data_IF_401435194090
#
_entry.id   IF_401435194090
#
_cell.length_a   1.000
_cell.length_b   1.000
_cell.length_c   1.000
_cell.angle_alpha   90.00
_cell.angle_beta   90.00
_cell.angle_gamma   90.00
#
_symmetry.space_group_name_H-M   'P 1'
#
loop_
_entity.id
_entity.type
_entity.pdbx_description
1 polymer ?
#
# COMPACT_ATOMS: atom_id res chain seq x y z
N UNK A 1 -8.25 -2.74 -23.24
CA UNK A 1 -7.02 -3.88 -22.27
C UNK A 1 -7.48 -4.10 -21.32
N UNK A 2 -8.01 -5.18 -20.58
CA UNK A 2 -8.57 -5.01 -19.63
C UNK A 2 -7.19 -5.18 -18.22
N UNK A 3 -7.31 -4.35 -17.66
CA UNK A 3 -6.45 -4.18 -16.28
C UNK A 3 -6.85 -4.88 -15.08
N UNK A 4 -6.02 -5.58 -14.43
CA UNK A 4 -6.45 -6.50 -13.49
C UNK A 4 -5.94 -5.46 -12.40
N UNK A 5 -7.18 -5.33 -11.62
CA UNK A 5 -6.95 -4.22 -10.18
C UNK A 5 -7.64 -4.63 -9.32
N UNK A 6 -7.46 -4.00 -8.12
CA UNK A 6 -8.70 -4.66 -6.84
C UNK A 6 -8.97 -3.47 -6.36
N UNK A 7 -9.68 -2.75 -5.52
CA UNK A 7 -10.31 -1.75 -5.12
C UNK A 7 -9.37 -1.26 -4.12
N UNK A 8 -9.06 0.12 -3.23
CA UNK A 8 -8.29 -0.31 -1.94
C UNK A 8 -9.54 -0.35 -1.18
N UNK A 9 -10.68 -0.49 -0.87
CA UNK A 9 -11.77 -0.78 -0.10
C UNK A 9 -11.62 -2.03 -0.14
N UNK A 10 -11.48 -3.15 -1.21
CA UNK A 10 -11.55 -4.39 -0.72
C UNK A 10 -10.45 -4.92 -0.01
N UNK A 11 -9.29 -4.28 -0.05
CA UNK A 11 -7.78 -4.03 0.77
C UNK A 11 -8.14 -4.20 2.10
N UNK A 12 -8.87 -2.51 2.18
CA UNK A 12 -8.64 -2.13 3.71
C UNK A 12 -9.92 -3.35 4.69
N UNK A 13 -10.73 -3.86 3.74
CA UNK A 13 -12.05 -4.66 4.52
C UNK A 13 -11.24 -5.59 4.72
N UNK A 14 -9.93 -6.34 3.85
CA UNK A 14 -9.32 -7.86 4.12
C UNK A 14 -8.71 -7.84 5.04
N UNK A 15 -7.86 -6.52 5.27
CA UNK A 15 -6.87 -6.80 5.74
C UNK A 15 -7.05 -5.47 7.57
N UNK A 16 -8.52 -5.50 7.70
CA UNK A 16 -9.29 -4.85 8.41
C UNK A 16 -8.27 -3.44 8.89
N UNK A 17 -8.07 -2.48 7.93
CA UNK A 17 -7.41 -1.18 7.70
C UNK A 17 -8.53 -0.10 8.23
N UNK A 18 -8.18 0.89 8.95
CA UNK A 18 -8.96 1.64 9.51
C UNK A 18 -8.56 3.42 8.58
N UNK A 19 -9.09 3.99 8.16
CA UNK A 19 -8.65 5.61 7.31
C UNK A 19 -8.67 6.65 8.31
N UNK A 20 -7.06 7.05 7.98
CA UNK A 20 -6.92 8.19 8.94
C UNK A 20 -7.17 9.18 7.75
N UNK A 21 -6.99 9.37 6.21
CA UNK A 21 -7.34 10.20 5.72
C UNK A 21 -7.36 9.29 4.42
N UNK A 22 -8.31 9.87 3.50
CA UNK A 22 -8.85 9.61 2.42
C UNK A 22 -9.16 10.63 1.27
N UNK A 23 -8.85 11.34 -0.19
CA UNK A 23 -9.32 11.90 -0.87
C UNK A 23 -10.78 11.78 -1.93
N UNK A 24 -10.92 10.29 -1.54
CA UNK A 24 -12.37 9.85 -2.38
C UNK A 24 -12.51 8.88 -1.68
N UNK A 25 -13.97 8.26 -2.20
CA UNK A 25 -13.89 6.84 -1.30
C UNK A 25 -13.00 5.79 -1.65
N UNK A 26 -12.85 5.12 -0.90
CA UNK A 26 -12.20 3.77 -1.06
C UNK A 26 -12.04 3.00 -1.99
N UNK A 27 -13.15 2.68 -2.98
CA UNK A 27 -14.01 2.02 -4.23
C UNK A 27 -13.17 2.92 -5.35
N UNK A 28 -13.07 3.78 -5.36
CA UNK A 28 -12.09 4.48 -5.83
C UNK A 28 -11.07 4.52 -6.54
N UNK A 29 -9.93 3.89 -5.63
CA UNK A 29 -8.79 4.25 -5.53
C UNK A 29 -8.59 2.12 -5.90
N UNK A 30 -7.75 2.43 -7.09
CA UNK A 30 -7.24 1.01 -7.67
C UNK A 30 -6.07 0.56 -7.54
N UNK A 31 -6.11 -1.01 -7.22
CA UNK A 31 -4.49 -0.93 -6.92
C UNK A 31 -4.06 -2.17 -7.83
N UNK A 32 -3.11 -1.67 -8.96
CA UNK A 32 -2.73 -2.97 -9.85
C UNK A 32 -1.27 -3.69 -9.39
N UNK A 33 -0.43 -3.13 -8.32
CA UNK A 33 0.54 -4.04 -7.84
C UNK A 33 0.24 -5.50 -7.86
N UNK A 34 0.98 -6.28 -7.88
CA UNK A 34 0.47 -7.43 -6.36
C UNK A 34 1.75 -7.52 -5.61
N UNK A 35 2.47 -6.54 -5.85
CA UNK A 35 3.64 -6.41 -4.36
C UNK A 35 3.21 -5.25 -3.62
N UNK A 36 3.52 -5.17 -2.38
CA UNK A 36 4.03 -3.85 -1.38
C UNK A 36 5.43 -3.53 -1.10
N UNK A 37 5.63 -2.13 -0.68
CA UNK A 37 7.04 -1.79 -0.48
C UNK A 37 7.32 -1.05 0.81
N UNK A 38 7.92 -1.02 1.76
CA UNK A 38 8.67 -0.45 2.36
C UNK A 38 9.63 0.35 2.19
N UNK A 39 9.16 1.74 1.92
CA UNK A 39 10.02 2.62 1.48
C UNK A 39 11.23 3.59 2.13
N UNK A 40 11.94 2.91 2.88
CA UNK A 40 13.17 2.99 3.72
C UNK A 40 14.10 3.67 2.99
N UNK A 41 13.97 2.90 1.74
CA UNK A 41 15.41 3.70 1.16
C UNK A 41 15.17 5.10 0.78
N UNK A 42 13.90 5.33 0.10
CA UNK A 42 13.34 6.84 -0.25
C UNK A 42 13.25 7.77 0.96
N UNK A 43 13.13 7.45 1.99
CA UNK A 43 13.03 8.10 3.55
C UNK A 43 14.57 8.53 3.78
N UNK A 44 15.11 7.59 2.61
CA UNK A 44 16.68 8.05 3.33
C UNK A 44 17.51 9.02 2.20
N UNK A 45 16.74 9.22 1.49
CA UNK A 45 16.99 10.18 0.82
C UNK A 45 17.41 9.58 -0.84
N UNK A 46 17.36 8.31 -1.29
CA UNK A 46 17.23 7.47 -2.56
C UNK A 46 16.04 7.34 -3.07
N UNK A 47 16.06 8.26 -4.29
CA UNK A 47 14.59 8.23 -4.92
C UNK A 47 14.55 7.43 -6.50
N UNK A 48 15.80 7.11 -6.48
CA UNK A 48 15.44 6.51 -8.58
C UNK A 48 14.89 4.88 -8.03
N UNK A 49 14.53 4.14 -8.87
CA UNK A 49 13.66 2.93 -9.11
C UNK A 49 12.41 3.07 -7.96
N UNK A 50 11.96 4.30 -8.10
CA UNK A 50 10.71 4.04 -6.76
C UNK A 50 9.38 3.56 -7.31
N UNK A 51 8.86 2.63 -7.05
CA UNK A 51 7.35 1.86 -7.80
C UNK A 51 6.51 2.71 -7.24
N UNK A 52 6.01 3.84 -7.82
CA UNK A 52 4.23 4.07 -7.12
C UNK A 52 3.26 3.60 -7.64
N UNK A 53 3.17 2.68 -8.34
CA UNK A 53 2.25 1.86 -7.98
C UNK A 53 1.67 0.89 -6.94
N UNK A 54 2.64 0.52 -5.87
CA UNK A 54 2.78 -0.40 -4.79
C UNK A 54 2.48 0.63 -3.32
N UNK A 55 1.40 -0.19 -2.98
CA UNK A 55 0.89 -0.02 -1.36
C UNK A 55 2.32 0.40 -0.79
N UNK A 56 2.47 1.57 -0.04
CA UNK A 56 3.74 1.61 0.42
C UNK A 56 3.16 0.96 1.78
N UNK A 57 4.16 0.78 2.71
CA UNK A 57 3.82 0.37 4.55
C UNK A 57 4.85 1.10 5.06
N UNK A 58 4.31 1.30 6.08
CA UNK A 58 5.46 2.03 6.76
C UNK A 58 5.46 1.36 8.31
N UNK A 59 6.38 0.55 8.78
CA UNK A 59 6.72 0.22 9.75
C UNK A 59 7.38 0.70 10.98
N UNK A 60 7.60 -0.11 12.02
CA UNK A 60 7.88 0.65 13.30
C UNK A 60 9.61 1.49 12.84
N UNK A 61 10.54 0.56 11.99
CA UNK A 61 11.95 1.25 11.37
C UNK A 61 11.83 2.45 10.88
N UNK A 62 10.90 2.41 9.83
CA UNK A 62 10.43 3.53 9.42
C UNK A 62 10.19 4.50 10.12
N UNK A 63 9.10 4.40 10.70
CA UNK A 63 8.75 5.40 11.65
C UNK A 63 9.88 6.07 12.88
N UNK A 64 10.53 4.64 13.10
CA UNK A 64 11.96 5.26 14.57
C UNK A 64 12.46 6.53 13.71
N UNK A 65 13.19 6.14 12.00
CA UNK A 65 14.11 6.96 11.30
C UNK A 65 13.39 7.95 11.51
N UNK A 66 11.99 8.14 10.85
CA UNK A 66 11.58 9.50 10.51
C UNK A 66 11.70 10.25 12.33
N UNK A 67 11.42 9.45 12.62
CA UNK A 67 10.85 10.62 14.42
C UNK A 67 12.96 10.96 14.65
N UNK A 68 14.01 10.49 14.52
CA UNK A 68 15.45 10.61 14.57
C UNK A 68 15.96 12.08 13.56
N UNK A 69 14.93 12.43 12.64
CA UNK A 69 15.80 13.17 11.69
C UNK A 69 15.23 14.69 12.02
N UNK A 70 15.62 15.48 11.99
CA UNK A 70 15.25 16.99 11.96
C UNK A 70 13.98 17.00 10.74
N UNK A 71 13.22 18.19 11.79
CA UNK A 71 12.15 18.40 10.77
C UNK A 71 12.21 18.50 9.83
N UNK A 72 13.09 19.53 8.99
CA UNK A 72 13.56 20.04 7.84
C UNK A 72 13.83 18.58 6.85
N UNK A 73 14.91 17.59 7.29
CA UNK A 73 15.10 16.55 6.38
C UNK A 73 13.62 15.61 6.53
N UNK A 74 12.90 15.09 7.76
CA UNK A 74 11.97 14.68 7.57
C UNK A 74 10.86 15.32 7.06
N UNK A 75 10.53 16.68 6.66
CA UNK A 75 9.21 16.99 5.97
C UNK A 75 9.94 16.76 4.81
N UNK A 76 11.21 17.18 3.89
CA UNK A 76 11.50 16.85 2.62
C UNK A 76 11.78 15.08 2.14
N UNK A 77 11.94 14.18 2.83
CA UNK A 77 11.25 13.07 2.52
C UNK A 77 10.18 12.62 2.54
N UNK A 78 9.79 13.23 3.66
CA UNK A 78 8.01 12.41 3.40
C UNK A 78 7.41 13.41 2.91
N UNK A 79 7.61 14.36 2.18
CA UNK A 79 7.18 15.16 0.74
C UNK A 79 7.06 14.08 -0.41
N UNK A 80 8.25 13.85 -0.59
CA UNK A 80 8.90 13.63 -1.45
C UNK A 80 8.07 12.32 -1.86
N UNK A 81 7.72 10.90 -0.92
CA UNK A 81 7.20 10.03 -0.76
C UNK A 81 5.87 10.12 -1.55
N UNK A 82 5.03 11.45 -0.67
CA UNK A 82 3.96 11.47 -1.16
C UNK A 82 3.43 11.98 -2.02
N UNK A 83 4.85 12.73 -3.23
CA UNK A 83 4.59 13.56 -4.32
C UNK A 83 4.30 12.33 -5.19
N UNK A 84 4.99 11.08 -5.07
CA UNK A 84 4.80 10.23 -6.27
C UNK A 84 3.47 9.47 -6.15
N UNK A 85 2.88 9.89 -5.01
CA UNK A 85 0.87 9.48 -5.25
C UNK A 85 1.04 8.28 -5.30
N UNK A 86 1.41 7.36 -3.80
CA UNK A 86 1.13 5.93 -4.38
C UNK A 86 -0.70 5.77 -4.46
N UNK A 87 -0.43 4.33 -4.40
CA UNK A 87 -2.09 4.02 -4.19
C UNK A 87 -3.00 4.61 -2.68
N UNK A 88 -1.69 4.37 -1.56
CA UNK A 88 -2.23 4.54 -0.66
C UNK A 88 -0.53 4.24 0.56
N UNK A 89 -0.48 4.86 1.94
CA UNK A 89 0.25 4.08 2.57
C UNK A 89 -0.35 4.11 3.61
N UNK A 90 -0.03 2.77 4.34
CA UNK A 90 -0.35 2.01 5.73
C UNK A 90 0.66 2.29 6.81
N UNK A 91 0.29 2.98 7.70
CA UNK A 91 1.05 2.88 9.01
C UNK A 91 0.39 1.02 9.73
N UNK A 92 1.82 0.54 10.27
CA UNK A 92 1.26 -0.92 11.13
C UNK A 92 1.35 -0.97 12.73
N UNK A 93 0.98 -1.47 13.24
CA UNK A 93 1.62 -1.55 14.86
C UNK A 93 0.45 -0.87 15.30
N UNK A 94 -0.37 -0.28 15.37
CA UNK A 94 -1.52 0.72 15.81
C UNK A 94 -0.68 2.19 15.82
N UNK A 95 0.37 2.82 14.73
CA UNK A 95 0.78 4.07 15.25
C UNK A 95 -0.07 5.03 14.67
N UNK A 96 0.22 5.92 15.14
CA UNK A 96 -0.65 7.14 14.88
C UNK A 96 0.13 7.85 13.82
N UNK A 97 -0.77 8.27 12.86
CA UNK A 97 0.14 9.37 12.07
C UNK A 97 1.08 10.52 12.20
N UNK A 98 2.79 10.86 12.07
CA UNK A 98 2.66 11.75 12.13
C UNK A 98 1.87 12.98 11.33
N UNK A 99 1.80 14.38 12.13
CA UNK A 99 1.26 15.95 11.68
C UNK A 99 1.64 15.46 10.06
N UNK A 100 3.29 15.78 9.96
CA UNK A 100 3.20 15.79 8.62
C UNK A 100 3.02 14.83 7.48
N UNK A 101 2.61 13.67 7.90
CA UNK A 101 2.08 13.10 7.39
C UNK A 101 0.35 13.31 6.60
N UNK A 102 -0.13 13.33 7.73
CA UNK A 102 -1.53 14.11 7.49
C UNK A 102 -1.04 15.41 6.22
N UNK A 103 -0.17 16.02 6.74
CA UNK A 103 -0.41 17.27 5.98
C UNK A 103 -0.11 17.28 4.52
N UNK A 104 0.59 16.58 4.10
CA UNK A 104 1.17 15.70 2.66
C UNK A 104 0.08 14.97 2.42
N UNK A 105 -0.30 13.97 2.63
CA UNK A 105 -1.50 13.09 2.32
C UNK A 105 -2.48 14.48 1.84
N UNK A 106 -3.17 15.35 2.43
CA UNK A 106 -4.30 15.84 2.10
C UNK A 106 -3.99 16.91 0.66
N UNK A 107 -1.92 17.11 0.98
CA UNK A 107 -1.88 18.27 -0.16
C UNK A 107 -1.66 17.16 -1.72
N UNK A 108 -1.19 16.02 -1.54
CA UNK A 108 -1.26 15.53 -2.68
C UNK A 108 -2.56 14.52 -3.20
N UNK A 109 -3.53 14.27 -2.38
CA UNK A 109 -4.54 13.42 -2.46
C UNK A 109 -4.26 11.85 -1.95
N UNK A 110 -3.23 11.75 -1.27
CA UNK A 110 -2.72 10.29 -1.29
C UNK A 110 -3.61 9.42 0.02
N UNK A 111 -4.08 8.36 -0.06
CA UNK A 111 -5.26 7.57 1.61
C UNK A 111 -3.73 7.27 1.97
N UNK A 112 -4.46 7.63 3.56
CA UNK A 112 -3.20 7.34 4.85
C UNK A 112 -4.17 6.49 5.54
N UNK A 113 -3.71 4.89 5.47
CA UNK A 113 -4.67 3.77 6.31
C UNK A 113 -3.87 3.49 7.10
N UNK A 114 -4.33 2.89 8.47
CA UNK A 114 -3.49 2.12 9.54
C UNK A 114 -3.95 0.74 9.93
N UNK A 115 -2.92 0.07 9.76
CA UNK A 115 -3.61 -1.21 10.93
C UNK A 115 -2.83 -1.45 12.13
N UNK A 116 -3.64 -2.22 12.86
CA UNK A 116 -3.21 -2.90 14.43
C UNK A 116 -2.15 -3.57 14.25
N UNK A 117 -2.06 -4.52 13.58
CA UNK A 117 -0.87 -5.85 12.81
C UNK A 117 0.03 -5.24 12.80
N UNK A 118 1.08 -6.55 13.35
CA UNK A 118 2.66 -6.06 13.05
C UNK A 118 2.82 -6.46 10.88
N UNK A 119 3.71 -5.19 11.31
CA UNK A 119 4.47 -5.30 9.60
C UNK A 119 4.03 -6.56 9.07
N UNK A 120 5.21 -7.19 9.34
CA UNK A 120 5.24 -8.70 8.65
C UNK A 120 4.03 -9.45 8.63
N UNK A 121 2.90 -9.66 9.26
CA UNK A 121 1.77 -9.77 9.17
C UNK A 121 0.75 -9.29 8.15
N UNK A 122 0.78 -7.48 8.46
CA UNK A 122 -0.23 -6.86 7.62
C UNK A 122 0.47 -6.89 5.88
N UNK A 123 2.09 -6.98 5.61
CA UNK A 123 2.58 -7.61 4.25
C UNK A 123 1.95 -8.61 3.93
N UNK A 124 2.22 -9.89 4.51
CA UNK A 124 1.37 -11.12 4.30
C UNK A 124 -0.14 -10.55 3.37
N UNK A 125 -0.76 -10.48 4.41
CA UNK A 125 -2.24 -10.26 3.98
C UNK A 125 -2.29 -9.70 3.09
N UNK A 126 -1.80 -8.30 2.97
CA UNK A 126 -2.04 -7.61 1.53
C UNK A 126 -1.51 -8.01 0.36
N UNK A 127 -0.67 -8.92 0.72
CA UNK A 127 0.15 -9.68 -1.02
C UNK A 127 -0.61 -10.93 -0.99
N UNK A 128 -1.56 -11.52 0.04
CA UNK A 128 -2.23 -12.64 -0.32
C UNK A 128 -3.17 -12.33 -1.10
N UNK A 129 -3.93 -10.79 -0.62
CA UNK A 129 -5.01 -10.79 -1.05
C UNK A 129 -4.97 -10.27 -2.67
N UNK A 130 -3.72 -9.35 -2.65
CA UNK A 130 -3.41 -8.73 -4.43
C UNK A 130 -3.47 -10.06 -4.99
N UNK A 131 -2.23 -11.03 -4.30
CA UNK A 131 -1.71 -12.12 -5.07
C UNK A 131 -3.50 -12.87 -5.72
N UNK A 132 -4.55 -13.11 -4.96
CA UNK A 132 -5.77 -13.72 -5.44
C UNK A 132 -6.69 -12.79 -6.24
N UNK A 133 -6.56 -11.31 -5.61
CA UNK A 133 -6.89 -10.40 -6.69
C UNK A 133 -6.94 -10.08 -8.33
N UNK A 134 -5.73 -10.20 -7.83
CA UNK A 134 -4.91 -9.61 -9.83
C UNK A 134 -4.03 -11.10 -10.00
N UNK A 135 -5.04 -12.23 -10.08
CA UNK A 135 -4.00 -13.23 -10.70
C UNK A 135 -4.71 -13.16 -12.00
N UNK A 136 -4.03 -13.43 -12.71
CA UNK A 136 -4.88 -13.50 -14.36
C UNK A 136 -6.20 -14.30 -14.26
N UNK A 137 -7.22 -14.03 -14.61
CA UNK A 137 -8.80 -14.91 -14.93
C UNK A 137 -8.95 -15.63 -15.63
N UNK A 138 -7.89 -16.95 -15.97
CA UNK A 138 -8.25 -17.53 -17.61
C UNK A 138 -9.42 -17.85 -17.59
N UNK A 139 -10.12 -17.77 -18.46
CA UNK A 139 -11.33 -18.62 -18.44
C UNK A 139 -11.55 -19.60 -19.84
N UNK A 140 -11.87 -20.39 -18.52
CA UNK A 140 -11.81 -21.81 -19.42
C UNK A 140 -13.10 -22.18 -19.44
N UNK A 141 -12.88 -22.54 -20.62
CA UNK A 141 -14.09 -23.00 -21.54
C UNK A 141 -14.07 -24.66 -21.24
N UNK A 142 -14.57 -25.36 -20.25
CA UNK A 142 -14.28 -26.49 -19.78
C UNK A 142 -13.03 -26.54 -19.84
N UNK A 143 -12.29 -27.22 -19.61
CA UNK A 143 -11.61 -27.65 -19.20
C UNK A 143 -10.75 -27.70 -18.24
N UNK A 144 -11.02 -27.17 -17.73
CA UNK A 144 -10.78 -27.30 -17.46
C UNK A 144 -10.37 -27.76 -16.38
N UNK A 145 -10.13 -28.76 -16.90
CA UNK A 145 -9.13 -28.71 -15.80
C UNK A 145 -9.13 -28.21 -15.43
N UNK A 146 -8.95 -28.59 -14.84
CA UNK A 146 -8.67 -28.93 -14.69
C UNK A 146 -7.97 -29.47 -13.92
N UNK A 147 -7.87 -30.09 -13.60
CA UNK A 147 -7.59 -29.89 -13.57
C UNK A 147 -7.25 -30.03 -13.18
N UNK A 148 -6.93 -30.39 -13.11
CA UNK A 148 -7.57 -31.01 -12.65
C UNK A 148 -7.15 -31.05 -12.29
N UNK A 149 -6.94 -30.74 -12.35
CA UNK A 149 -7.23 -31.36 -12.08
C UNK A 149 -6.82 -31.44 -11.74
N UNK A 150 -7.42 -31.94 -11.94
CA UNK A 150 -7.13 -32.02 -11.48
C UNK A 150 -7.37 -31.66 -11.41
N UNK A 151 -7.01 -32.05 -11.41
CA UNK A 151 -7.04 -32.10 -11.75
C UNK A 151 -6.91 -31.59 -11.27
N UNK A 152 -6.60 -32.22 -11.63
CA UNK A 152 -6.98 -31.90 -11.78
C UNK A 152 -7.16 -31.77 -11.76
#
# INVERSE_FOLDING_TARGET
>A
MSEFSVSLAKLAEEANLTVAYTPCELEKVMVTATEVYRPGILLAGYYENFDNKRVQIIGLTEMSYLEELSTSLRNTHLEKLFSFQPPAIVLTRGMQPLSEMMQFAKQYGVPLLMSTEMTSALMGMLITTLNKELAPRITRHGVLVEVYGEGI
#
